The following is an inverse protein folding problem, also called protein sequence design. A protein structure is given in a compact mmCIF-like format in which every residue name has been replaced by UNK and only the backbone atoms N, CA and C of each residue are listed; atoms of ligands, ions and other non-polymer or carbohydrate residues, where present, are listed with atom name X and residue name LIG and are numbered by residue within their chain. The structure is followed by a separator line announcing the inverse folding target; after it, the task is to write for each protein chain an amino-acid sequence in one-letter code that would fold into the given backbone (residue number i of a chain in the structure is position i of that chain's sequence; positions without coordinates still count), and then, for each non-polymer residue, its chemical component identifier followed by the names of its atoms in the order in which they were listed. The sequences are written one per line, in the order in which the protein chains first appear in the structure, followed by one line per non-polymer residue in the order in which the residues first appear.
data_IF_739972482660
#
_entry.id   IF_739972482660
#
_cell.length_a   1.000
_cell.length_b   1.000
_cell.length_c   1.000
_cell.angle_alpha   90.00
_cell.angle_beta   90.00
_cell.angle_gamma   90.00
#
_symmetry.space_group_name_H-M   'P 1'
#
loop_
_entity.id
_entity.type
_entity.pdbx_description
1 polymer ?
#
# COMPACT_ATOMS: atom_id res chain seq x y z
N UNK A 1 -17.75 6.05 -7.95
CA UNK A 1 -16.63 6.03 -6.67
C UNK A 1 -15.72 5.02 -6.61
N UNK A 2 -14.73 5.30 -7.01
CA UNK A 2 -13.47 4.47 -6.61
C UNK A 2 -13.62 3.93 -5.25
N UNK A 3 -13.66 2.44 -5.21
CA UNK A 3 -13.50 2.11 -3.98
C UNK A 3 -12.26 1.82 -3.33
N UNK A 4 -11.89 2.38 -2.20
CA UNK A 4 -11.27 2.24 -1.12
C UNK A 4 -10.95 1.38 -0.18
N UNK A 5 -10.04 0.29 0.10
CA UNK A 5 -9.85 -0.72 0.69
C UNK A 5 -8.77 -0.22 1.85
N UNK A 6 -9.01 -0.28 3.20
CA UNK A 6 -7.38 -0.49 4.04
C UNK A 6 -6.63 -1.06 4.36
N UNK A 7 -5.04 -0.82 3.88
CA UNK A 7 -4.42 -1.73 3.74
C UNK A 7 -3.35 -1.32 5.54
N UNK A 8 -3.24 -2.46 5.82
CA UNK A 8 -2.19 -2.67 7.31
C UNK A 8 -0.74 -3.09 6.61
N UNK A 9 0.36 -2.87 6.48
CA UNK A 9 1.23 -3.76 6.84
C UNK A 9 1.83 -3.59 7.86
N UNK A 10 2.45 -4.55 8.81
CA UNK A 10 3.57 -4.82 9.70
C UNK A 10 4.78 -4.89 9.44
N UNK A 11 6.03 -4.23 9.34
CA UNK A 11 7.02 -4.37 9.16
C UNK A 11 8.23 -4.77 10.13
N UNK A 12 9.72 -4.95 9.53
CA UNK A 12 10.42 -5.00 10.49
C UNK A 12 11.05 -3.74 11.72
N UNK A 13 9.90 -2.64 10.99
CA UNK A 13 10.78 -0.99 11.70
C UNK A 13 11.28 -0.41 10.32
N UNK A 14 10.82 0.53 10.03
CA UNK A 14 10.62 1.14 8.80
C UNK A 14 11.47 2.77 9.34
N UNK A 15 11.95 3.81 8.49
CA UNK A 15 12.00 4.90 8.75
C UNK A 15 10.63 5.88 7.92
N UNK A 16 10.11 6.74 8.89
CA UNK A 16 8.59 7.41 8.96
C UNK A 16 8.59 7.81 7.46
N UNK A 17 9.74 8.42 7.10
CA UNK A 17 9.77 9.03 5.63
C UNK A 17 9.79 8.37 4.68
N UNK A 18 10.81 7.52 4.53
CA UNK A 18 11.00 6.41 4.08
C UNK A 18 9.58 5.72 3.88
N UNK A 19 9.32 5.28 4.47
CA UNK A 19 7.79 4.56 4.73
C UNK A 19 6.66 5.78 3.48
N UNK A 20 6.40 6.57 3.55
CA UNK A 20 5.37 7.61 3.20
C UNK A 20 6.27 7.79 1.77
N UNK A 21 7.30 7.78 1.75
CA UNK A 21 7.75 8.51 0.26
C UNK A 21 7.51 6.39 -0.50
N UNK A 22 7.76 5.13 -0.08
CA UNK A 22 7.20 4.44 -0.39
C UNK A 22 6.36 4.31 -0.57
N UNK A 23 4.89 4.21 0.00
CA UNK A 23 3.67 4.76 0.02
C UNK A 23 2.81 5.15 -0.95
N UNK A 24 3.76 6.45 -1.24
CA UNK A 24 3.77 7.52 -2.18
C UNK A 24 3.95 7.15 -3.74
N UNK A 25 5.24 6.17 -3.67
CA UNK A 25 5.40 5.50 -5.10
C UNK A 25 4.83 4.51 -5.85
N UNK A 26 3.90 3.96 -5.17
CA UNK A 26 2.74 2.96 -5.65
C UNK A 26 1.77 3.45 -6.77
N UNK A 27 1.47 4.34 -6.06
CA UNK A 27 0.42 5.55 -7.07
C UNK A 27 1.27 6.00 -8.30
N UNK A 28 2.69 6.32 -8.57
CA UNK A 28 3.46 6.46 -9.30
C UNK A 28 3.40 5.66 -10.49
N UNK A 29 3.54 4.06 -9.79
CA UNK A 29 3.82 3.06 -10.11
C UNK A 29 2.78 2.74 -11.25
N UNK A 30 1.49 2.48 -10.36
CA UNK A 30 0.46 2.26 -10.99
C UNK A 30 -0.36 3.34 -10.90
N UNK A 31 -0.65 3.67 -12.41
CA UNK A 31 -1.29 4.87 -13.00
C UNK A 31 -2.67 5.21 -12.66
N UNK A 32 -3.59 3.82 -12.11
CA UNK A 32 -4.61 3.16 -12.01
C UNK A 32 -4.56 3.27 -10.42
N UNK A 33 -3.73 2.55 -10.01
CA UNK A 33 -3.77 3.03 -8.26
C UNK A 33 -3.93 4.53 -7.45
N UNK A 34 -5.21 5.01 -7.00
CA UNK A 34 -5.04 5.53 -5.53
C UNK A 34 -4.69 5.07 -4.23
N UNK A 35 -4.08 6.22 -3.41
CA UNK A 35 -3.81 6.10 -2.46
C UNK A 35 -3.81 6.95 -1.42
N UNK A 36 -4.40 6.89 -0.03
CA UNK A 36 -4.69 7.67 0.41
C UNK A 36 -4.41 7.70 1.67
N UNK A 37 -4.30 8.72 3.11
CA UNK A 37 -4.59 8.03 4.39
C UNK A 37 -3.41 7.72 5.08
N UNK A 38 -2.34 8.22 4.45
CA UNK A 38 -0.79 7.53 4.93
C UNK A 38 -0.30 7.79 6.62
N UNK A 39 -0.20 6.68 7.29
CA UNK A 39 0.00 6.74 8.57
C UNK A 39 1.45 5.59 8.80
N UNK A 40 2.43 6.44 9.39
CA UNK A 40 3.25 5.13 9.80
C UNK A 40 3.99 5.52 11.64
N UNK A 41 3.96 4.25 12.16
CA UNK A 41 3.85 4.30 13.54
C UNK A 41 5.20 2.87 13.91
N UNK A 42 5.76 3.38 13.88
CA UNK A 42 6.89 2.34 14.30
C UNK A 42 6.52 1.29 13.30
N UNK A 43 6.45 0.04 14.02
CA UNK A 43 6.83 -1.20 12.85
C UNK A 43 5.19 -1.45 12.05
N UNK A 44 4.66 0.05 11.79
CA UNK A 44 3.25 -0.56 10.84
C UNK A 44 2.80 0.57 10.23
N UNK A 45 2.84 0.73 9.03
CA UNK A 45 2.06 1.31 7.89
C UNK A 45 0.86 1.16 8.04
N UNK A 46 -0.11 2.33 7.36
CA UNK A 46 -1.81 2.11 7.29
C UNK A 46 -1.62 3.09 6.32
N UNK A 47 -2.56 2.84 4.95
CA UNK A 47 -2.84 3.32 4.20
C UNK A 47 -4.56 2.92 3.47
N UNK A 48 -5.18 4.13 2.52
CA UNK A 48 -6.29 3.35 1.68
C UNK A 48 -5.45 3.02 0.45
N UNK A 49 -6.32 2.18 -0.11
CA UNK A 49 -5.57 1.91 -1.45
C UNK A 49 -7.21 1.59 -2.63
N UNK A 50 -6.89 2.40 -3.76
CA UNK A 50 -8.26 1.28 -4.58
C UNK A 50 -7.41 1.64 -6.26
N UNK A 51 -8.56 1.57 -6.94
CA UNK A 51 -8.36 1.34 -8.46
C UNK A 51 -9.58 2.54 -9.18
N UNK A 52 -8.53 3.65 -9.85
CA UNK A 52 -9.76 5.10 -10.20
C UNK A 52 -10.56 4.18 -11.42
N UNK A 53 -11.73 4.57 -10.59
CA UNK A 53 -12.71 4.07 -11.81
C UNK A 53 -13.26 2.78 -11.89
N UNK A 54 -12.84 2.30 -10.92
CA UNK A 54 -13.33 0.93 -10.17
C UNK A 54 -14.00 1.08 -8.70
N UNK A 55 -15.65 0.17 -8.82
CA UNK A 55 -16.26 0.45 -7.56
C UNK A 55 -16.06 -1.26 -7.18
N UNK A 56 -15.29 -2.28 -8.09
CA UNK A 56 -15.58 -3.66 -7.58
C UNK A 56 -14.11 -4.07 -7.29
N UNK A 57 -13.31 -3.53 -6.95
CA UNK A 57 -11.78 -3.66 -6.40
C UNK A 57 -12.02 -4.37 -5.30
N UNK A 58 -11.24 -5.56 -5.00
CA UNK A 58 -11.05 -6.55 -4.39
C UNK A 58 -9.54 -6.42 -3.79
N UNK A 59 -9.65 -7.13 -2.05
CA UNK A 59 -8.29 -7.29 -1.78
C UNK A 59 -7.20 -7.92 -2.34
N UNK A 60 -7.74 -9.09 -3.17
CA UNK A 60 -6.61 -9.51 -4.09
C UNK A 60 -6.16 -9.13 -4.88
N UNK A 61 -7.10 -7.85 -5.73
CA UNK A 61 -6.45 -6.73 -7.06
C UNK A 61 -5.10 -6.32 -6.12
N UNK A 62 -5.75 -5.33 -4.93
CA UNK A 62 -4.88 -4.64 -4.22
C UNK A 62 -3.94 -5.44 -3.38
N UNK A 63 -3.35 -6.44 -3.40
CA UNK A 63 -2.35 -7.89 -2.56
C UNK A 63 -1.84 -7.58 -3.82
N UNK A 64 -2.23 -8.17 -5.04
CA UNK A 64 -1.12 -8.61 -6.03
C UNK A 64 -0.12 -7.67 -6.76
N UNK A 65 -0.75 -6.09 -6.44
CA UNK A 65 0.03 -4.83 -6.62
C UNK A 65 1.08 -4.87 -5.74
N UNK A 66 0.42 -4.90 -3.82
CA UNK A 66 1.63 -5.03 -3.57
C UNK A 66 2.96 -5.35 -3.44
N UNK A 67 2.43 -7.12 -3.93
CA UNK A 67 3.02 -7.87 -3.80
C UNK A 67 4.62 -7.73 -5.04
N UNK A 68 4.06 -7.17 -5.79
CA UNK A 68 4.21 -7.16 -7.12
C UNK A 68 5.90 -6.08 -6.95
N UNK A 69 4.88 -5.15 -6.45
CA UNK A 69 6.31 -3.72 -5.54
C UNK A 69 6.96 -3.82 -4.70
N UNK A 70 6.66 -5.15 -3.88
CA UNK A 70 7.97 -5.45 -2.84
C UNK A 70 8.88 -6.12 -3.26
N UNK A 71 8.38 -7.13 -4.31
CA UNK A 71 9.64 -7.87 -5.06
C UNK A 71 10.35 -6.97 -5.31
N UNK A 72 10.16 -5.72 -6.17
CA UNK A 72 10.79 -5.08 -7.24
C UNK A 72 11.86 -4.32 -6.37
N UNK A 73 10.75 -3.96 -4.80
CA UNK A 73 11.53 -2.71 -4.08
C UNK A 73 11.91 -3.33 -2.70
N UNK A 74 13.05 -3.36 -2.51
CA UNK A 74 13.78 -3.71 -1.05
C UNK A 74 13.48 -2.74 -0.15
N UNK A 75 12.39 -1.94 -0.33
CA UNK A 75 12.96 -0.77 0.53
C UNK A 75 11.97 -1.42 2.47
N UNK A 76 11.13 -1.87 2.07
CA UNK A 76 10.60 -2.44 3.26
C UNK A 76 10.04 -3.84 3.66
N UNK A 77 10.62 -4.41 4.49
CA UNK A 77 10.62 -5.58 4.64
C UNK A 77 9.06 -6.09 5.44
N UNK A 78 8.40 -6.32 4.74
CA UNK A 78 6.80 -6.31 5.14
C UNK A 78 6.52 -8.04 5.76
N UNK A 79 6.85 -8.07 7.10
CA UNK A 79 6.09 -9.36 8.02
C UNK A 79 4.80 -10.05 7.58
N UNK A 80 3.81 -8.79 7.45
CA UNK A 80 2.25 -9.31 7.23
C UNK A 80 1.16 -8.34 6.75
N UNK A 81 0.66 -8.43 6.06
CA UNK A 81 -0.18 -7.36 4.95
C UNK A 81 -1.65 -8.23 5.07
N UNK A 82 -2.80 -6.81 5.60
CA UNK A 82 -3.94 -7.00 5.72
C UNK A 82 -4.79 -5.95 5.49
N UNK A 83 -5.91 -6.34 4.23
CA UNK A 83 -6.45 -5.25 3.30
C UNK A 83 -8.16 -5.56 3.59
N UNK A 84 -8.92 -4.76 4.07
CA UNK A 84 -10.27 -4.82 4.18
C UNK A 84 -10.91 -3.72 3.71
#
# INVERSE_FOLDING_TARGET
MTKMLNVTIETTGVDAAEAKEWVSELANIYADMEVSDVNVSGSKISFKAGFSGMDDTESDDIKMRLDEYLTMHESISAKKIDIR
#
